data_IF_075981916467
#
_entry.id   IF_075981916467
#
_cell.length_a   1.000
_cell.length_b   1.000
_cell.length_c   1.000
_cell.angle_alpha   90.00
_cell.angle_beta   90.00
_cell.angle_gamma   90.00
#
_symmetry.space_group_name_H-M   'P 1'
#
loop_
_entity.id
_entity.type
_entity.pdbx_description
1 polymer ?
#
# COMPACT_ATOMS: atom_id res chain seq x y z
N UNK A 1 -11.85 -1.43 16.76
CA UNK A 1 -11.28 -1.56 15.51
C UNK A 1 -10.28 -0.95 15.00
N UNK A 2 -9.09 -1.48 14.46
CA UNK A 2 -8.20 -0.38 13.99
C UNK A 2 -8.04 -0.52 11.93
N UNK A 3 -7.52 -0.13 11.19
CA UNK A 3 -7.19 -0.01 9.80
C UNK A 3 -6.79 -1.76 9.98
N UNK A 4 -7.03 -2.25 9.01
CA UNK A 4 -7.09 -3.47 8.42
C UNK A 4 -7.43 -4.84 9.19
N UNK A 5 -8.45 -4.38 10.35
CA UNK A 5 -9.07 -5.45 11.24
C UNK A 5 -10.34 -6.04 10.50
N UNK A 6 -10.79 -7.19 10.20
CA UNK A 6 -11.51 -7.73 9.99
C UNK A 6 -12.85 -7.80 10.73
N UNK A 7 -14.26 -7.71 10.33
CA UNK A 7 -15.43 -7.41 10.70
C UNK A 7 -16.19 -8.46 10.48
N UNK A 8 -16.87 -9.33 10.81
CA UNK A 8 -18.34 -10.24 11.44
C UNK A 8 -19.23 -9.28 11.23
N UNK A 9 -20.12 -8.65 10.68
CA UNK A 9 -21.31 -7.99 10.32
C UNK A 9 -22.74 -8.98 11.10
N UNK A 10 -22.98 -8.79 11.97
CA UNK A 10 -24.41 -10.21 12.06
C UNK A 10 -25.57 -9.68 11.70
N UNK A 11 -25.71 -7.74 11.90
CA UNK A 11 -26.71 -7.12 11.56
C UNK A 11 -26.52 -5.99 10.98
N UNK A 12 -26.83 -5.68 9.63
CA UNK A 12 -26.97 -4.10 8.94
C UNK A 12 -27.97 -3.90 8.52
N UNK A 13 -29.67 -3.74 9.15
CA UNK A 13 -30.62 -3.27 8.87
C UNK A 13 -31.37 -2.17 9.38
N UNK A 14 -29.98 -1.23 10.28
CA UNK A 14 -30.02 0.04 10.48
C UNK A 14 -29.32 0.55 9.68
N UNK A 15 -29.71 1.88 9.12
CA UNK A 15 -28.93 2.51 8.02
C UNK A 15 -27.97 3.22 8.36
N UNK A 16 -27.64 3.64 9.94
CA UNK A 16 -26.62 4.29 10.81
C UNK A 16 -25.39 3.50 11.57
N UNK A 17 -26.10 2.60 12.55
CA UNK A 17 -25.27 1.40 13.00
C UNK A 17 -25.79 0.21 12.46
N UNK A 18 -24.54 -0.72 12.42
CA UNK A 18 -24.13 -2.54 12.12
C UNK A 18 -23.51 -2.78 13.61
N UNK A 19 -24.32 -4.32 13.74
CA UNK A 19 -23.58 -5.16 14.89
C UNK A 19 -22.81 -5.59 14.79
N UNK A 20 -21.55 -5.96 14.61
CA UNK A 20 -20.66 -6.88 14.40
C UNK A 20 -19.84 -7.25 15.27
N UNK A 21 -18.69 -8.44 14.83
CA UNK A 21 -17.76 -8.67 16.30
C UNK A 21 -16.48 -8.54 15.37
N UNK A 22 -15.51 -8.80 16.32
CA UNK A 22 -14.00 -9.01 15.87
C UNK A 22 -13.46 -10.32 14.97
N UNK A 23 -13.46 -10.77 14.05
CA UNK A 23 -12.49 -12.33 13.43
C UNK A 23 -10.85 -11.97 13.97
N UNK A 24 -10.48 -13.12 14.49
CA UNK A 24 -9.57 -13.29 15.01
C UNK A 24 -8.83 -14.30 14.03
N UNK A 25 -7.47 -14.53 14.28
CA UNK A 25 -7.03 -15.89 13.90
C UNK A 25 -7.49 -17.08 14.50
N UNK A 26 -8.21 -17.24 15.57
CA UNK A 26 -8.58 -18.43 16.04
C UNK A 26 -10.08 -18.45 16.23
N UNK A 27 -10.59 -17.50 14.95
CA UNK A 27 -12.39 -17.38 14.79
C UNK A 27 -12.75 -15.81 15.12
N UNK A 28 -14.64 -16.33 15.27
CA UNK A 28 -14.66 -15.32 15.50
C UNK A 28 -14.80 -14.66 17.58
N UNK A 29 -14.64 -13.47 17.61
CA UNK A 29 -14.39 -13.06 19.16
C UNK A 29 -16.18 -12.89 19.50
N UNK A 30 -15.90 -13.77 20.74
CA UNK A 30 -17.43 -13.40 21.55
C UNK A 30 -18.22 -12.16 21.84
N UNK A 31 -17.07 -11.02 21.65
CA UNK A 31 -17.30 -9.67 21.90
C UNK A 31 -18.64 -9.14 20.85
N UNK A 32 -19.71 -8.90 20.88
CA UNK A 32 -20.85 -8.67 20.28
C UNK A 32 -21.09 -6.70 19.98
N UNK A 33 -20.47 -6.30 19.46
CA UNK A 33 -20.30 -4.45 19.13
C UNK A 33 -21.26 -4.25 18.39
N UNK A 34 -21.06 -2.84 18.33
CA UNK A 34 -22.07 -1.51 17.39
C UNK A 34 -20.78 -1.19 16.67
N UNK A 35 -20.83 -0.66 15.35
CA UNK A 35 -20.28 -0.19 14.57
C UNK A 35 -21.00 0.90 13.49
N UNK A 36 -20.32 1.84 13.07
CA UNK A 36 -21.20 2.91 11.92
C UNK A 36 -20.78 2.34 11.20
N UNK A 37 -22.41 2.82 10.21
CA UNK A 37 -22.43 2.11 8.71
C UNK A 37 -21.78 2.35 7.54
N UNK A 38 -21.47 2.30 6.75
CA UNK A 38 -20.80 2.49 5.68
C UNK A 38 -21.11 4.15 5.48
N UNK A 39 -22.65 4.33 5.16
CA UNK A 39 -23.06 5.47 4.79
C UNK A 39 -22.95 6.46 5.86
N UNK A 40 -23.21 6.30 7.17
CA UNK A 40 -22.46 7.31 8.46
C UNK A 40 -21.19 7.41 8.45
N UNK A 41 -20.05 6.86 8.05
CA UNK A 41 -18.58 6.72 8.11
C UNK A 41 -18.02 8.26 6.87
N UNK A 42 -19.24 7.82 5.63
CA UNK A 42 -18.70 8.39 4.50
C UNK A 42 -19.41 9.85 4.61
N UNK A 43 -20.34 9.85 5.46
CA UNK A 43 -21.15 11.24 5.32
C UNK A 43 -20.42 12.15 6.44
N UNK A 44 -19.62 11.51 7.52
CA UNK A 44 -18.73 12.27 8.53
C UNK A 44 -17.60 12.92 7.99
N UNK A 45 -17.07 12.10 7.23
CA UNK A 45 -15.75 12.36 6.74
C UNK A 45 -16.02 13.14 5.20
N UNK A 46 -16.42 12.88 4.37
CA UNK A 46 -16.90 14.17 3.48
C UNK A 46 -17.53 15.77 3.60
N UNK A 47 -17.80 15.67 4.97
CA UNK A 47 -18.37 17.07 6.13
C UNK A 47 -16.91 17.38 6.89
N UNK A 48 -15.61 16.31 7.05
CA UNK A 48 -14.32 17.34 7.43
C UNK A 48 -13.77 17.21 6.15
N UNK A 49 -13.74 16.66 5.24
CA UNK A 49 -13.00 17.17 3.71
C UNK A 49 -13.64 18.96 3.77
N UNK A 50 -14.51 18.65 3.52
CA UNK A 50 -15.08 20.38 3.15
C UNK A 50 -14.29 21.14 4.24
N UNK A 51 -14.46 21.04 5.28
CA UNK A 51 -14.24 21.96 6.49
C UNK A 51 -12.67 21.99 6.75
N UNK A 52 -11.85 21.27 6.43
CA UNK A 52 -10.37 21.36 6.03
C UNK A 52 -10.15 21.89 4.97
N UNK A 53 -11.18 21.96 4.18
CA UNK A 53 -10.50 23.08 2.65
C UNK A 53 -11.07 24.10 2.64
N UNK A 54 -12.04 24.81 3.81
CA UNK A 54 -12.11 26.47 3.63
C UNK A 54 -10.87 26.80 5.14
N UNK A 55 -10.28 26.28 5.98
CA UNK A 55 -9.60 26.96 6.66
C UNK A 55 -8.43 26.80 5.56
N UNK A 56 -8.11 25.98 4.93
CA UNK A 56 -6.83 25.98 4.20
C UNK A 56 -6.78 27.21 2.82
N UNK A 57 -7.66 27.81 2.56
CA UNK A 57 -7.82 28.86 2.01
C UNK A 57 -7.87 30.06 2.85
N UNK A 58 -7.88 30.01 3.81
CA UNK A 58 -8.33 31.40 4.29
C UNK A 58 -6.54 32.03 5.07
N UNK A 59 -4.76 31.16 4.65
CA UNK A 59 -4.02 31.38 5.33
C UNK A 59 -3.32 32.23 4.35
N UNK A 60 -3.69 32.43 3.16
CA UNK A 60 -3.10 33.36 2.24
C UNK A 60 -3.78 34.94 2.05
N UNK A 61 -3.08 35.93 3.33
CA UNK A 61 -3.54 37.08 2.96
C UNK A 61 -2.04 37.17 2.63
N UNK A 62 -1.88 37.96 1.11
CA UNK A 62 -1.42 39.62 1.34
C UNK A 62 -1.57 39.94 -0.18
N UNK A 63 -2.42 41.34 -0.65
CA UNK A 63 -2.44 42.10 -0.99
C UNK A 63 -3.03 42.17 -2.80
N UNK A 64 -4.19 43.22 -2.89
CA UNK A 64 -4.54 44.14 -3.84
C UNK A 64 -5.42 43.25 -4.90
N UNK A 65 -6.30 44.44 -5.18
CA UNK A 65 -6.89 44.93 -6.74
C UNK A 65 -7.91 44.39 -7.28
N UNK A 66 -8.81 44.46 -7.41
CA UNK A 66 -10.02 44.41 -8.52
C UNK A 66 -10.90 43.71 -8.97
N UNK A 67 -12.27 44.24 -8.99
CA UNK A 67 -13.62 43.60 -8.97
C UNK A 67 -13.53 43.14 -11.08
N UNK A 68 -13.50 41.86 -11.57
CA UNK A 68 -14.63 41.94 -12.47
C UNK A 68 -14.37 40.54 -13.47
N UNK A 69 -15.53 40.01 -13.49
CA UNK A 69 -15.82 38.52 -14.04
C UNK A 69 -16.58 36.98 -13.32
N UNK A 70 -17.57 37.19 -13.60
CA UNK A 70 -18.54 35.96 -13.81
C UNK A 70 -18.29 34.99 -14.44
N UNK A 71 -18.64 33.83 -13.81
CA UNK A 71 -18.60 32.79 -14.93
C UNK A 71 -17.22 32.14 -15.42
N UNK A 72 -17.00 31.03 -13.88
CA UNK A 72 -15.82 30.21 -14.07
C UNK A 72 -15.85 28.87 -12.62
N UNK A 73 -16.89 28.97 -11.99
CA UNK A 73 -17.07 28.38 -10.66
C UNK A 73 -17.51 26.83 -10.75
N UNK A 74 -18.05 26.07 -11.76
CA UNK A 74 -18.53 25.56 -11.84
C UNK A 74 -18.12 24.45 -12.16
N UNK A 75 -17.04 24.75 -12.39
CA UNK A 75 -16.07 23.10 -13.65
C UNK A 75 -15.03 22.66 -12.21
N UNK A 76 -15.06 23.14 -11.11
CA UNK A 76 -13.81 23.02 -10.05
C UNK A 76 -14.75 22.44 -8.88
N UNK A 77 -15.95 22.49 -8.98
CA UNK A 77 -16.85 21.72 -7.41
C UNK A 77 -17.13 20.18 -8.60
N UNK A 78 -17.33 20.36 -9.99
CA UNK A 78 -17.77 18.58 -10.28
C UNK A 78 -16.62 17.48 -9.85
N UNK A 79 -15.20 17.73 -9.73
CA UNK A 79 -14.04 16.77 -9.44
C UNK A 79 -14.22 16.53 -8.18
N UNK A 80 -14.93 17.48 -7.17
CA UNK A 80 -15.12 17.45 -5.98
C UNK A 80 -16.10 15.89 -5.11
N UNK A 81 -16.59 15.94 -6.70
CA UNK A 81 -17.42 14.21 -6.49
C UNK A 81 -17.37 12.43 -5.95
N UNK A 82 -15.39 12.93 -6.43
CA UNK A 82 -15.21 11.64 -6.34
C UNK A 82 -14.15 11.03 -5.47
N UNK A 83 -13.38 12.01 -4.44
CA UNK A 83 -12.77 11.47 -3.45
C UNK A 83 -13.16 10.52 -2.96
N UNK A 84 -12.82 8.84 -3.53
CA UNK A 84 -13.32 7.68 -2.50
C UNK A 84 -13.29 7.84 -0.94
N UNK A 85 -14.04 7.95 -0.11
CA UNK A 85 -13.73 7.53 0.94
C UNK A 85 -13.96 6.45 1.73
N UNK A 86 -12.77 6.00 2.07
CA UNK A 86 -11.92 4.92 2.91
C UNK A 86 -13.10 4.57 4.31
N UNK A 87 -13.85 3.44 4.16
CA UNK A 87 -15.00 3.18 4.82
C UNK A 87 -14.55 1.80 5.21
N UNK A 88 -15.20 0.78 4.96
CA UNK A 88 -15.01 -0.66 4.51
C UNK A 88 -15.09 -1.43 3.37
N UNK A 89 -14.17 -2.14 3.39
CA UNK A 89 -14.42 -3.51 2.29
C UNK A 89 -14.67 -4.40 2.33
N UNK A 90 -15.94 -5.11 1.56
CA UNK A 90 -16.00 -6.72 1.80
C UNK A 90 -15.11 -7.20 1.65
N UNK A 91 -15.23 -8.15 2.40
CA UNK A 91 -14.12 -9.44 2.12
C UNK A 91 -14.55 -10.94 1.99
N UNK A 92 -13.82 -11.57 1.55
CA UNK A 92 -14.07 -13.07 1.71
C UNK A 92 -12.81 -13.79 1.93
N UNK A 93 -13.12 -15.32 2.16
CA UNK A 93 -12.28 -16.31 2.77
C UNK A 93 -11.53 -16.83 1.63
N UNK A 94 -10.53 -16.79 1.14
CA UNK A 94 -9.49 -17.40 0.16
C UNK A 94 -8.43 -18.78 0.72
N UNK A 95 -8.20 -19.66 0.07
CA UNK A 95 -6.97 -20.55 0.40
C UNK A 95 -6.12 -20.35 -0.65
N UNK A 96 -5.38 -19.93 -0.46
CA UNK A 96 -3.70 -20.36 -0.88
C UNK A 96 -2.39 -21.09 -0.91
N UNK A 97 -2.02 -21.63 -2.04
CA UNK A 97 -1.02 -22.45 -1.86
C UNK A 97 0.56 -21.98 -2.04
N UNK A 98 0.87 -20.82 -2.26
CA UNK A 98 2.01 -19.46 -1.96
C UNK A 98 2.20 -18.93 -1.26
N UNK A 99 3.63 -18.18 -0.97
CA UNK A 99 3.64 -17.68 0.40
C UNK A 99 3.86 -16.00 -0.12
N UNK A 100 2.58 -15.19 0.48
CA UNK A 100 2.58 -14.11 -0.07
C UNK A 100 4.02 -12.94 -0.61
N UNK A 101 3.69 -12.25 -1.37
CA UNK A 101 4.69 -11.38 -1.73
C UNK A 101 4.32 -10.22 -0.66
N UNK A 102 5.95 -9.87 -0.36
CA UNK A 102 5.49 -8.50 0.45
C UNK A 102 6.36 -7.04 0.56
N UNK A 103 5.36 -6.25 0.03
CA UNK A 103 6.22 -4.81 -0.07
C UNK A 103 5.51 -4.18 0.98
N UNK A 104 6.81 -3.09 1.49
CA UNK A 104 6.81 -2.27 2.47
C UNK A 104 7.40 -1.15 1.88
N UNK A 105 6.26 0.10 2.50
CA UNK A 105 6.18 0.99 1.87
C UNK A 105 6.47 2.01 2.83
N UNK A 106 6.80 3.72 2.69
CA UNK A 106 7.43 4.86 3.53
C UNK A 106 8.60 4.89 4.18
N UNK A 107 8.97 5.28 4.87
CA UNK A 107 10.03 5.68 5.36
C UNK A 107 10.70 4.22 5.80
N UNK A 108 12.32 4.34 5.82
CA UNK A 108 13.63 3.16 6.41
C UNK A 108 12.73 1.90 5.58
N UNK A 109 12.18 1.80 4.75
CA UNK A 109 11.87 0.32 3.96
C UNK A 109 13.29 -0.58 3.30
N UNK A 110 13.86 0.12 2.99
CA UNK A 110 15.41 -0.28 2.65
C UNK A 110 15.46 -1.27 3.80
N UNK A 111 15.78 -0.57 4.90
CA UNK A 111 16.51 -1.12 6.30
C UNK A 111 15.71 -2.29 6.68
N UNK A 112 14.19 -1.89 6.53
CA UNK A 112 13.47 -3.32 6.85
C UNK A 112 13.30 -4.79 5.76
N UNK A 113 13.53 -4.14 4.86
CA UNK A 113 13.57 -5.31 3.66
C UNK A 113 15.04 -5.83 4.13
N UNK A 114 16.42 -5.45 4.26
CA UNK A 114 17.29 -5.85 4.54
C UNK A 114 17.49 -6.35 5.89
N UNK A 115 16.76 -6.14 6.91
CA UNK A 115 16.86 -7.06 8.41
C UNK A 115 15.68 -8.35 8.03
N UNK A 116 14.40 -8.12 7.16
CA UNK A 116 14.07 -9.53 7.15
C UNK A 116 14.54 -10.57 6.48
N UNK A 117 15.47 -9.70 4.98
CA UNK A 117 16.31 -10.85 3.97
C UNK A 117 17.36 -11.82 4.75
N UNK A 118 18.52 -10.32 5.57
CA UNK A 118 19.51 -11.20 6.38
C UNK A 118 18.70 -12.19 7.90
N UNK A 119 17.28 -11.39 8.36
CA UNK A 119 17.45 -12.61 9.65
C UNK A 119 17.02 -13.73 9.18
N UNK A 120 16.25 -13.89 8.40
CA UNK A 120 15.28 -14.64 8.07
C UNK A 120 15.39 -15.27 6.31
N UNK A 121 16.47 -15.60 6.03
CA UNK A 121 17.23 -16.04 4.88
C UNK A 121 16.00 -17.31 3.99
N UNK A 122 15.38 -18.14 5.18
CA UNK A 122 14.68 -19.29 4.74
C UNK A 122 13.11 -19.25 4.68
N UNK A 123 12.52 -18.28 4.85
CA UNK A 123 11.48 -17.25 4.86
C UNK A 123 10.96 -16.37 3.90
N UNK A 124 12.02 -15.35 3.15
CA UNK A 124 12.34 -14.41 2.77
C UNK A 124 13.60 -14.43 1.51
N UNK A 125 13.07 -13.87 0.16
CA UNK A 125 13.41 -13.89 -1.00
C UNK A 125 13.13 -13.03 -1.52
N UNK A 126 14.12 -12.84 -2.85
CA UNK A 126 14.42 -11.63 -3.46
C UNK A 126 13.94 -12.33 -5.17
N UNK A 127 12.74 -11.82 -5.77
CA UNK A 127 13.19 -12.07 -7.09
C UNK A 127 14.14 -11.65 -8.06
N UNK A 128 14.34 -12.40 -9.19
CA UNK A 128 14.92 -11.75 -10.05
C UNK A 128 14.82 -11.07 -11.03
N UNK A 129 14.87 -9.82 -11.55
CA UNK A 129 14.33 -8.47 -12.20
C UNK A 129 14.73 -8.76 -13.76
N UNK A 130 14.36 -8.32 -14.47
CA UNK A 130 14.65 -8.33 -16.02
C UNK A 130 15.57 -7.16 -16.32
N UNK A 131 16.08 -6.99 -17.55
CA UNK A 131 16.77 -5.75 -17.95
C UNK A 131 16.92 -6.09 -19.69
N UNK A 132 16.80 -4.77 -20.28
CA UNK A 132 17.68 -4.80 -21.49
C UNK A 132 19.35 -4.44 -21.69
N UNK A 133 19.67 -4.06 -20.22
CA UNK A 133 20.99 -4.07 -20.10
C UNK A 133 22.03 -4.59 -20.60
N UNK A 134 23.08 -4.47 -21.21
CA UNK A 134 24.29 -5.59 -21.63
C UNK A 134 24.52 -6.34 -20.10
N UNK A 135 24.67 -7.54 -19.95
CA UNK A 135 25.49 -8.30 -19.02
C UNK A 135 26.73 -7.78 -19.11
N UNK A 136 27.27 -7.51 -17.70
CA UNK A 136 28.76 -7.20 -17.49
C UNK A 136 29.29 -8.56 -17.15
N UNK A 137 30.63 -8.64 -17.35
CA UNK A 137 31.75 -9.61 -17.49
C UNK A 137 31.32 -10.17 -15.97
N UNK A 138 31.20 -9.81 -14.96
CA UNK A 138 30.89 -10.84 -13.43
C UNK A 138 29.72 -10.97 -12.82
N UNK A 139 28.55 -10.59 -14.26
CA UNK A 139 26.99 -10.76 -14.12
C UNK A 139 26.99 -12.18 -14.71
N UNK A 140 25.79 -12.85 -13.92
CA UNK A 140 25.24 -14.47 -14.20
C UNK A 140 23.71 -14.18 -14.60
N UNK A 141 22.87 -14.57 -15.96
CA UNK A 141 22.04 -14.62 -16.29
C UNK A 141 21.08 -15.02 -15.38
N UNK A 142 20.25 -14.96 -15.23
CA UNK A 142 19.08 -15.62 -14.09
C UNK A 142 19.28 -16.00 -12.26
N UNK A 143 20.27 -15.08 -11.95
CA UNK A 143 20.55 -14.76 -11.09
C UNK A 143 20.90 -12.94 -10.39
N UNK A 144 21.03 -12.09 -10.86
CA UNK A 144 21.92 -11.23 -10.86
C UNK A 144 20.26 -9.96 -11.42
N UNK A 145 20.01 -10.87 -12.79
CA UNK A 145 18.98 -10.15 -13.73
C UNK A 145 18.65 -11.00 -14.95
N UNK A 146 17.71 -11.08 -15.74
CA UNK A 146 17.13 -11.83 -16.69
C UNK A 146 17.76 -10.90 -17.76
N UNK A 147 18.37 -10.92 -18.35
CA UNK A 147 19.12 -10.20 -19.97
C UNK A 147 18.55 -10.43 -20.72
N UNK A 148 17.49 -9.16 -21.05
CA UNK A 148 16.64 -9.45 -22.54
C UNK A 148 17.53 -8.78 -23.64
N UNK A 149 17.68 -9.66 -24.93
CA UNK A 149 18.49 -9.39 -25.35
C UNK A 149 17.64 -8.07 -26.59
N UNK A 150 16.56 -8.29 -26.86
CA UNK A 150 15.78 -7.41 -27.59
C UNK A 150 14.85 -6.34 -26.47
N UNK A 151 15.07 -5.34 -26.97
CA UNK A 151 14.47 -4.12 -26.19
C UNK A 151 12.64 -4.43 -26.61
N UNK A 152 12.35 -4.20 -27.66
CA UNK A 152 11.52 -4.19 -28.39
C UNK A 152 10.19 -5.50 -27.81
N UNK A 153 10.75 -6.56 -27.57
CA UNK A 153 10.24 -7.89 -26.82
C UNK A 153 10.04 -7.41 -25.32
N UNK A 154 10.90 -6.84 -24.48
CA UNK A 154 10.60 -6.54 -23.20
C UNK A 154 9.31 -5.58 -23.56
N UNK A 155 9.43 -4.41 -24.55
CA UNK A 155 8.39 -3.34 -24.70
C UNK A 155 6.86 -4.28 -25.16
N UNK A 156 6.94 -5.41 -25.35
CA UNK A 156 6.13 -6.09 -25.69
C UNK A 156 5.56 -6.89 -24.84
N UNK A 157 6.11 -7.01 -23.68
CA UNK A 157 6.05 -8.21 -22.57
C UNK A 157 5.49 -6.92 -21.34
N UNK A 158 5.69 -5.74 -21.53
CA UNK A 158 5.39 -4.36 -20.49
C UNK A 158 3.90 -3.95 -21.41
N UNK A 159 3.91 -4.23 -22.45
CA UNK A 159 2.34 -3.85 -22.85
C UNK A 159 1.18 -4.91 -22.50
N UNK A 160 1.99 -6.30 -22.65
CA UNK A 160 1.52 -7.03 -22.45
C UNK A 160 0.75 -7.62 -20.94
N UNK A 161 1.10 -6.75 -19.81
CA UNK A 161 0.98 -6.75 -18.09
C UNK A 161 1.47 -7.67 -17.68
N UNK A 162 2.93 -8.18 -18.15
CA UNK A 162 3.97 -9.10 -17.67
C UNK A 162 5.00 -8.79 -16.25
N UNK A 163 4.93 -7.69 -16.42
CA UNK A 163 5.49 -6.87 -15.49
C UNK A 163 4.43 -5.92 -14.37
N UNK A 164 4.83 -6.43 -13.33
CA UNK A 164 4.00 -5.67 -11.92
C UNK A 164 5.01 -4.04 -12.02
N UNK A 165 6.13 -4.13 -12.30
CA UNK A 165 6.49 -2.40 -12.25
C UNK A 165 7.77 -2.74 -13.60
N UNK A 166 7.82 -1.59 -14.22
CA UNK A 166 8.69 -1.58 -14.96
C UNK A 166 9.10 -0.23 -14.97
N UNK A 167 10.64 0.55 -15.25
CA UNK A 167 11.04 1.58 -16.01
C UNK A 167 12.10 1.62 -16.77
N UNK A 168 12.59 2.92 -17.34
CA UNK A 168 13.77 2.85 -17.71
C UNK A 168 14.60 3.84 -16.75
N UNK A 169 16.02 3.42 -16.93
CA UNK A 169 17.15 4.29 -16.36
C UNK A 169 18.47 3.84 -17.11
N UNK A 170 18.84 4.88 -17.63
CA UNK A 170 20.42 4.94 -18.44
C UNK A 170 20.13 4.20 -19.99
N UNK A 171 18.90 4.78 -20.10
CA UNK A 171 18.32 4.29 -21.61
C UNK A 171 18.30 2.54 -21.93
N UNK A 172 18.45 1.98 -20.78
CA UNK A 172 18.10 0.38 -20.19
C UNK A 172 16.54 0.19 -19.67
N UNK A 173 15.80 -0.59 -20.11
CA UNK A 173 14.52 -1.18 -19.46
C UNK A 173 14.66 -1.72 -17.94
N UNK A 174 14.23 -1.53 -16.94
CA UNK A 174 14.29 -2.76 -15.92
C UNK A 174 12.89 -3.29 -15.49
N UNK A 175 12.76 -4.42 -15.24
CA UNK A 175 11.25 -4.75 -14.74
C UNK A 175 10.67 -5.63 -13.70
N UNK A 176 10.48 -6.29 -12.81
CA UNK A 176 9.94 -7.00 -12.34
C UNK A 176 8.59 -7.51 -12.57
N UNK A 177 8.80 -8.96 -12.76
CA UNK A 177 8.12 -9.82 -13.95
C UNK A 177 7.19 -10.68 -12.82
N UNK A 178 5.71 -10.63 -13.44
CA UNK A 178 4.53 -11.37 -12.16
C UNK A 178 5.20 -12.93 -12.53
N UNK A 179 6.22 -13.52 -12.92
CA UNK A 179 6.76 -14.87 -13.30
C UNK A 179 8.04 -15.18 -11.98
N UNK A 180 8.46 -14.18 -11.96
CA UNK A 180 9.47 -14.24 -11.11
C UNK A 180 9.43 -13.50 -9.86
N UNK A 181 8.11 -13.02 -9.24
CA UNK A 181 7.78 -13.21 -7.91
C UNK A 181 7.03 -14.33 -7.78
N UNK A 182 6.27 -14.98 -8.42
CA UNK A 182 5.49 -16.23 -8.33
C UNK A 182 6.96 -17.09 -8.44
N UNK A 183 7.55 -17.66 -8.62
CA UNK A 183 8.46 -18.36 -8.73
C UNK A 183 9.24 -18.43 -6.76
N UNK A 184 9.55 -16.93 -6.33
CA UNK A 184 9.53 -17.21 -5.19
C UNK A 184 8.55 -17.77 -4.09
N UNK A 185 7.42 -17.06 -4.57
CA UNK A 185 6.31 -17.47 -3.70
C UNK A 185 5.88 -19.09 -3.47
N UNK A 186 5.84 -19.58 -4.89
CA UNK A 186 5.78 -21.21 -4.89
C UNK A 186 6.60 -22.15 -4.46
N UNK A 187 7.88 -21.40 -3.88
CA UNK A 187 8.81 -22.19 -3.50
C UNK A 187 8.58 -21.75 -1.51
N UNK A 188 7.85 -21.28 -1.02
CA UNK A 188 7.59 -21.30 0.09
C UNK A 188 8.22 -19.88 0.63
N UNK A 189 8.31 -18.82 0.38
CA UNK A 189 9.17 -17.93 0.55
C UNK A 189 8.45 -16.29 0.07
N UNK A 190 8.00 -15.66 0.97
CA UNK A 190 7.74 -13.97 0.98
C UNK A 190 8.57 -13.34 0.03
N UNK A 191 8.33 -13.16 -1.23
CA UNK A 191 9.11 -12.04 -2.09
C UNK A 191 9.07 -10.98 -1.51
N UNK A 192 10.31 -10.37 -1.20
CA UNK A 192 10.41 -8.53 -0.72
C UNK A 192 10.38 -7.86 -2.11
N UNK A 193 9.32 -7.04 -2.06
CA UNK A 193 9.79 -6.11 -3.35
C UNK A 193 9.86 -4.92 -3.05
N UNK A 194 10.97 -4.43 -3.54
CA UNK A 194 10.93 -3.35 -3.89
C UNK A 194 10.85 -2.24 -4.98
N UNK A 195 8.89 -1.92 -4.75
CA UNK A 195 7.80 -1.71 -5.63
C UNK A 195 7.44 -0.54 -4.90
N UNK A 196 6.54 0.46 -6.16
CA UNK A 196 5.48 1.33 -5.70
C UNK A 196 4.18 0.62 -5.54
N UNK A 197 3.42 1.80 -4.98
CA UNK A 197 1.96 1.24 -4.99
C UNK A 197 1.47 0.67 -6.09
N UNK A 198 1.18 1.13 -6.87
CA UNK A 198 0.79 0.47 -8.24
C UNK A 198 0.91 -1.23 -8.63
N UNK A 199 2.16 -1.40 -8.01
CA UNK A 199 2.53 -2.89 -8.06
C UNK A 199 1.65 -3.75 -7.06
N UNK A 200 0.77 -3.46 -6.36
CA UNK A 200 -0.01 -3.81 -5.21
C UNK A 200 -1.62 -4.13 -6.35
N UNK A 201 -2.08 -3.79 -7.25
CA UNK A 201 -2.95 -3.71 -8.12
C UNK A 201 -2.29 -4.47 -9.12
N UNK A 202 -1.51 -4.56 -9.82
CA UNK A 202 -1.21 -5.59 -10.71
C UNK A 202 -0.90 -7.08 -10.27
N UNK A 203 -0.31 -7.19 -8.94
CA UNK A 203 -0.15 -8.57 -7.81
C UNK A 203 -1.36 -9.24 -8.05
N UNK A 204 -2.42 -8.56 -7.24
CA UNK A 204 -3.99 -9.01 -7.59
C UNK A 204 -4.55 -9.47 -8.63
N UNK A 205 -4.45 -8.56 -9.72
CA UNK A 205 -5.07 -8.78 -11.21
C UNK A 205 -4.72 -10.35 -11.16
N UNK A 206 -2.90 -10.57 -11.01
CA UNK A 206 -1.88 -11.34 -11.36
C UNK A 206 -2.45 -12.80 -10.02
N UNK A 207 -3.47 -12.62 -9.40
CA UNK A 207 -3.95 -13.63 -8.12
C UNK A 207 -3.04 -13.98 -7.16
N UNK A 208 -1.74 -12.94 -6.90
CA UNK A 208 -0.58 -12.73 -5.97
C UNK A 208 -0.96 -11.86 -4.98
N UNK A 209 -2.17 -12.10 -4.06
CA UNK A 209 -2.87 -11.18 -2.98
C UNK A 209 -0.91 -10.54 -2.11
N UNK A 210 -0.37 -9.58 -2.08
CA UNK A 210 0.97 -8.90 -1.63
C UNK A 210 0.01 -9.49 0.10
N UNK A 211 1.18 -9.08 0.98
CA UNK A 211 0.97 -8.30 2.50
C UNK A 211 1.62 -7.00 2.12
N UNK A 212 1.30 -5.86 2.07
CA UNK A 212 1.00 -4.71 1.72
C UNK A 212 1.28 -3.57 2.91
N UNK A 213 2.65 -3.06 3.59
CA UNK A 213 2.31 -2.60 4.89
C UNK A 213 2.92 -0.80 4.66
N UNK A 214 2.09 0.23 4.99
CA UNK A 214 2.89 1.17 5.25
C UNK A 214 3.26 1.55 6.32
N UNK A 215 4.76 2.19 6.08
CA UNK A 215 5.51 2.50 7.74
C UNK A 215 4.87 4.46 7.46
N UNK A 216 3.97 4.73 8.62
CA UNK A 216 3.53 6.02 8.63
C UNK A 216 3.89 6.44 9.84
N UNK A 217 4.90 7.70 10.14
CA UNK A 217 5.36 7.92 10.77
C UNK A 217 4.03 8.74 11.68
N UNK A 218 4.64 9.29 13.04
CA UNK A 218 3.63 10.23 13.67
C UNK A 218 3.36 11.59 13.23
N UNK A 219 4.70 12.25 12.97
CA UNK A 219 5.08 13.50 12.73
C UNK A 219 6.69 13.68 12.46
N UNK A 220 7.36 15.01 12.14
CA UNK A 220 8.56 15.22 11.43
C UNK A 220 9.60 14.87 12.42
N UNK A 221 9.00 14.91 13.89
CA UNK A 221 9.96 15.24 15.33
C UNK A 221 10.09 13.17 15.44
N UNK A 222 9.60 12.53 15.00
CA UNK A 222 9.36 11.45 14.99
C UNK A 222 10.52 10.45 14.53
N UNK A 223 10.44 11.03 12.92
CA UNK A 223 11.62 10.89 12.08
C UNK A 223 12.74 10.70 12.63
N UNK A 224 12.69 12.33 12.73
CA UNK A 224 14.06 13.12 13.42
C UNK A 224 14.86 12.25 14.43
N UNK A 225 13.74 11.42 15.56
CA UNK A 225 14.32 10.71 16.65
C UNK A 225 14.79 9.59 15.90
N UNK A 226 13.92 9.10 15.51
CA UNK A 226 14.27 7.60 15.03
C UNK A 226 15.69 7.24 13.92
N UNK A 227 15.84 8.84 12.90
CA UNK A 227 17.06 9.03 12.44
C UNK A 227 17.81 10.41 12.35
N UNK A 228 18.47 10.19 13.48
CA UNK A 228 19.28 11.91 13.57
C UNK A 228 19.80 12.48 12.80
N UNK A 229 20.70 11.16 11.71
CA UNK A 229 20.61 11.69 10.26
C UNK A 229 20.07 12.36 9.22
N UNK A 230 18.65 12.91 9.06
CA UNK A 230 17.82 13.16 8.60
C UNK A 230 18.03 14.76 9.01
N UNK A 231 17.75 15.54 7.85
CA UNK A 231 17.88 17.27 8.32
C UNK A 231 16.21 17.33 8.27
N UNK A 232 15.54 18.08 8.98
CA UNK A 232 14.11 18.45 9.23
C UNK A 232 13.40 18.37 7.62
N UNK A 233 14.19 19.27 6.88
CA UNK A 233 13.78 19.45 5.32
C UNK A 233 13.47 17.66 5.28
N UNK A 234 14.09 16.79 5.01
CA UNK A 234 14.32 15.83 4.44
C UNK A 234 13.06 14.83 5.35
N UNK A 235 13.33 14.99 6.69
CA UNK A 235 11.73 14.32 7.41
C UNK A 235 10.73 14.90 7.02
N UNK A 236 10.68 16.68 6.54
CA UNK A 236 9.03 16.92 6.11
C UNK A 236 8.63 16.35 5.29
N UNK A 237 9.68 16.20 3.86
CA UNK A 237 9.34 15.33 2.87
C UNK A 237 8.76 14.12 2.60
N UNK A 238 9.64 13.57 3.77
CA UNK A 238 9.55 11.86 3.76
C UNK A 238 8.01 11.68 4.81
N UNK A 239 7.05 12.61 5.57
CA UNK A 239 6.19 12.66 5.98
C UNK A 239 5.22 13.06 5.21
N UNK A 240 5.18 13.97 4.12
CA UNK A 240 4.56 14.52 2.82
C UNK A 240 4.59 13.22 2.02
N UNK A 241 5.48 12.23 1.46
CA UNK A 241 5.60 11.09 0.66
C UNK A 241 4.94 9.96 1.75
N UNK A 242 4.95 10.02 2.76
CA UNK A 242 3.96 8.55 3.22
C UNK A 242 2.33 9.70 3.61
N UNK A 243 2.19 10.35 3.82
CA UNK A 243 0.75 11.08 3.38
C UNK A 243 0.15 10.77 1.90
N UNK A 244 1.34 11.03 0.97
CA UNK A 244 0.54 10.80 -0.54
C UNK A 244 0.14 9.30 -0.53
N UNK A 245 1.12 8.30 -0.03
CA UNK A 245 1.32 6.93 -0.57
C UNK A 245 -0.42 6.56 -0.10
N UNK A 246 -0.83 6.85 1.36
CA UNK A 246 -1.94 6.94 2.12
C UNK A 246 -3.03 7.32 1.25
N UNK A 247 -3.02 8.61 0.66
CA UNK A 247 -4.58 9.07 0.24
C UNK A 247 -4.27 8.24 -0.86
N UNK A 248 -3.43 8.14 -2.02
CA UNK A 248 -3.52 7.21 -3.40
C UNK A 248 -3.60 5.57 -2.87
N UNK A 249 -3.03 4.43 -2.23
CA UNK A 249 -3.05 3.87 -2.00
C UNK A 249 -3.61 2.87 -0.77
N UNK A 250 -4.28 3.64 0.19
CA UNK A 250 -4.70 3.37 1.25
C UNK A 250 -5.63 1.95 1.49
N UNK A 251 -6.50 2.16 0.27
CA UNK A 251 -7.15 0.80 0.07
C UNK A 251 -6.69 0.11 0.01
N UNK A 252 -5.25 -0.09 -0.43
CA UNK A 252 -4.91 -1.55 -1.37
C UNK A 252 -3.71 -1.88 -0.17
N UNK A 253 -4.08 -1.21 1.49
CA UNK A 253 -2.37 -1.75 2.37
C UNK A 253 -3.52 -2.75 3.38
N UNK A 254 -2.86 -3.70 3.44
CA UNK A 254 -2.61 -4.69 4.69
C UNK A 254 -3.36 -4.37 5.82
N UNK A 255 -1.55 -3.21 6.14
CA UNK A 255 -1.81 -2.70 7.42
C UNK A 255 -0.95 -0.99 7.28
N UNK A 256 -1.48 -0.47 8.66
CA UNK A 256 -0.53 0.91 8.53
C UNK A 256 -0.04 0.98 10.11
N UNK A 257 1.92 1.05 9.51
CA UNK A 257 2.67 0.77 10.78
C UNK A 257 2.91 2.05 11.30
N UNK A 258 3.02 2.24 13.06
CA UNK A 258 3.29 3.14 13.15
C UNK A 258 4.39 3.08 14.88
N UNK A 259 5.58 3.57 14.70
CA UNK A 259 6.42 3.13 15.86
C UNK A 259 6.85 4.69 16.04
N UNK A 260 7.54 4.74 18.01
CA UNK A 260 8.71 5.45 18.17
C UNK A 260 9.83 5.20 18.40
N UNK A 261 9.87 3.88 17.77
CA UNK A 261 11.75 3.03 17.26
C UNK A 261 11.45 2.52 16.30
N UNK A 262 12.79 2.47 15.78
CA UNK A 262 12.33 1.18 14.59
C UNK A 262 12.74 0.12 15.08
N UNK A 263 13.05 -0.63 16.12
CA UNK A 263 12.74 -1.91 16.78
C UNK A 263 11.13 -2.12 17.01
N UNK A 264 10.36 -0.82 17.29
CA UNK A 264 8.50 -1.08 17.26
C UNK A 264 8.61 -1.45 15.94
N UNK A 265 8.50 -0.50 15.27
CA UNK A 265 7.75 -0.56 13.46
C UNK A 265 8.74 -1.76 12.77
N UNK A 266 10.16 -2.41 13.31
CA UNK A 266 10.31 -3.57 12.44
C UNK A 266 9.55 -4.69 13.05
N UNK A 267 9.31 -4.53 14.71
CA UNK A 267 8.47 -6.27 15.37
C UNK A 267 6.99 -6.11 14.49
N UNK A 268 6.45 -4.66 14.25
CA UNK A 268 4.70 -4.68 13.95
C UNK A 268 4.82 -5.51 12.69
N UNK A 269 5.77 -4.62 11.55
CA UNK A 269 5.93 -5.09 10.30
C UNK A 269 5.75 -6.92 10.28
N UNK A 270 7.10 -7.43 11.03
CA UNK A 270 6.76 -9.08 11.57
C UNK A 270 5.40 -9.91 11.62
N UNK A 271 4.78 -9.16 12.86
CA UNK A 271 3.78 -9.38 13.52
C UNK A 271 2.65 -9.47 12.14
N UNK A 272 2.83 -8.72 11.37
CA UNK A 272 1.38 -7.93 10.21
C UNK A 272 1.96 -8.89 8.94
N UNK A 273 3.28 -9.63 9.03
CA UNK A 273 3.34 -10.43 8.01
C UNK A 273 2.96 -11.89 8.33
N UNK A 274 3.33 -12.23 9.90
CA UNK A 274 3.39 -13.75 10.42
C UNK A 274 1.84 -14.09 10.38
N UNK A 275 0.47 -12.67 10.84
CA UNK A 275 -0.53 -13.04 10.90
C UNK A 275 -1.48 -12.99 9.44
N UNK A 276 -0.15 -12.27 8.17
CA UNK A 276 -1.42 -12.65 7.47
C UNK A 276 -0.56 -13.96 6.17
N UNK A 277 0.80 -14.47 7.34
CA UNK A 277 1.18 -15.72 6.40
C UNK A 277 0.71 -16.81 6.17
N UNK A 278 -1.11 -16.98 6.67
CA UNK A 278 -1.12 -17.95 7.23
C UNK A 278 -1.89 -18.83 5.20
N UNK A 279 -2.23 -19.81 5.33
CA UNK A 279 -2.75 -20.80 3.90
C UNK A 279 -4.07 -20.37 3.48
N UNK A 280 -4.81 -19.29 4.41
CA UNK A 280 -5.93 -18.86 4.38
C UNK A 280 -5.96 -17.64 4.67
N UNK A 281 -6.67 -16.55 3.51
CA UNK A 281 -6.38 -15.40 3.94
C UNK A 281 -8.10 -14.54 3.38
N UNK A 282 -8.05 -13.17 3.56
CA UNK A 282 -8.63 -12.30 3.51
C UNK A 282 -8.35 -11.61 2.10
N UNK A 283 -9.28 -11.75 1.17
CA UNK A 283 -9.08 -10.61 0.01
C UNK A 283 -10.77 -9.88 -0.54
N UNK A 284 -10.35 -8.55 -1.30
CA UNK A 284 -11.32 -8.14 -1.73
C UNK A 284 -12.43 -8.79 -2.41
N UNK A 285 -13.81 -9.01 -2.19
CA UNK A 285 -14.68 -9.53 -2.47
C UNK A 285 -15.58 -8.43 -3.76
N UNK A 286 -15.94 -8.83 -4.45
CA UNK A 286 -16.68 -7.84 -5.24
C UNK A 286 -18.24 -7.66 -4.94
N UNK A 287 -18.50 -8.20 -3.56
CA UNK A 287 -20.02 -7.22 -3.18
C UNK A 287 -19.70 -6.30 -3.50
N UNK A 288 -21.23 -5.40 -3.30
CA UNK A 288 -21.36 -4.46 -2.69
C UNK A 288 -22.32 -4.06 -1.46
N UNK A 289 -21.16 -3.14 -0.55
CA UNK A 289 -21.88 -2.89 0.62
C UNK A 289 -22.82 -1.11 0.23
N UNK A 290 -24.31 -1.83 0.69
CA UNK A 290 -25.64 -0.81 0.25
C UNK A 290 -25.43 0.01 1.49
#
# INVERSE_FOLDING_TARGET
>A
FRFGDVLHVINASDDEWWQARHVTPHGDSEDLGVIPSKRRVERKERARLKTVKFNAKTDSSDSTGDVLGDEEYGTRTSRIQDEAVISYEPVLWHEINYARPVIILGPMKDRINGDLMAGFPHKFGSCVPHTTRPMRSYEVDGQDYHFVMFREQMEADIQQHRFIEAGQYNDNLYGTSVQSVRHVAERGKHCILDVSGHAIQRLQVAQLYPIAILVKPKSVDSLLNMNKKLTEEQAKKSLERATKLEQEFGEFFTALVQGDTFGDIYSQCKEVIEEHSGPSIWIPSKEKLY
#
